data_IF_361112910687
#
_entry.id   IF_361112910687
#
_cell.length_a   1.000
_cell.length_b   1.000
_cell.length_c   1.000
_cell.angle_alpha   90.00
_cell.angle_beta   90.00
_cell.angle_gamma   90.00
#
_symmetry.space_group_name_H-M   'P 1'
#
loop_
_entity.id
_entity.type
_entity.pdbx_description
1 polymer ?
#
# COMPACT_ATOMS: atom_id res chain seq x y z
N UNK A 1 38.53 -11.52 26.29
CA UNK A 1 38.34 -10.83 25.16
C UNK A 1 37.34 -11.66 24.40
N UNK A 2 36.01 -10.47 24.52
CA UNK A 2 34.85 -10.88 23.88
C UNK A 2 34.15 -10.98 22.61
N UNK A 3 33.99 -12.08 21.41
CA UNK A 3 33.61 -11.30 20.19
C UNK A 3 32.75 -10.53 19.88
N UNK A 4 32.98 -9.48 19.15
CA UNK A 4 32.26 -8.89 17.93
C UNK A 4 31.27 -9.77 17.58
N UNK A 5 29.85 -9.64 17.77
CA UNK A 5 28.89 -10.31 16.86
C UNK A 5 28.72 -9.55 16.27
N UNK A 6 28.39 -9.18 14.71
CA UNK A 6 28.15 -8.74 13.12
C UNK A 6 27.46 -9.56 12.75
N UNK A 7 26.29 -9.47 12.57
CA UNK A 7 25.01 -10.08 12.08
C UNK A 7 23.89 -8.89 11.75
N UNK A 8 24.79 -7.70 10.98
CA UNK A 8 23.66 -7.51 10.19
C UNK A 8 22.92 -8.05 9.35
N UNK A 9 22.44 -8.64 8.49
CA UNK A 9 22.00 -9.30 7.53
C UNK A 9 21.43 -8.32 7.09
N UNK A 10 21.70 -7.34 5.83
CA UNK A 10 21.00 -6.40 5.13
C UNK A 10 20.31 -7.62 4.02
N UNK A 11 18.90 -7.79 4.25
CA UNK A 11 18.22 -8.21 3.12
C UNK A 11 17.77 -7.37 2.16
N UNK A 12 18.61 -7.25 1.09
CA UNK A 12 18.11 -6.25 0.25
C UNK A 12 17.10 -7.24 -1.03
N UNK A 13 15.94 -7.13 -0.89
CA UNK A 13 14.59 -6.95 -1.56
C UNK A 13 14.57 -6.18 -2.72
N UNK A 14 15.01 -6.96 -3.88
CA UNK A 14 15.02 -5.48 -4.88
C UNK A 14 13.40 -4.64 -4.39
N UNK A 15 13.69 -3.55 -4.48
CA UNK A 15 13.30 -2.34 -4.16
C UNK A 15 11.90 -2.59 -4.90
N UNK A 16 11.47 -3.07 -6.01
CA UNK A 16 10.15 -2.83 -6.43
C UNK A 16 9.27 -3.70 -6.26
N UNK A 17 8.21 -3.23 -5.80
CA UNK A 17 6.91 -3.68 -5.97
C UNK A 17 6.07 -4.31 -7.05
N UNK A 18 6.21 -5.65 -7.35
CA UNK A 18 5.89 -6.57 -8.53
C UNK A 18 4.18 -6.15 -8.22
N UNK A 19 3.10 -5.94 -9.27
CA UNK A 19 1.92 -5.61 -9.48
C UNK A 19 1.44 -7.17 -9.66
N UNK A 20 0.41 -7.43 -8.05
CA UNK A 20 -0.22 -8.75 -8.13
C UNK A 20 -0.99 -9.19 -9.42
N UNK A 21 -0.82 -10.21 -9.81
CA UNK A 21 -1.65 -11.01 -10.90
C UNK A 21 -3.05 -10.87 -10.80
N UNK A 22 -3.61 -10.61 -9.43
CA UNK A 22 -4.91 -10.64 -9.04
C UNK A 22 -5.36 -9.29 -8.42
N UNK A 23 -4.79 -8.55 -9.20
CA UNK A 23 -4.99 -6.93 -8.87
C UNK A 23 -6.56 -6.57 -8.71
N UNK A 24 -6.71 -6.89 -9.55
CA UNK A 24 -8.29 -6.27 -10.13
C UNK A 24 -9.13 -7.28 -8.87
N UNK A 25 -8.81 -8.38 -8.41
CA UNK A 25 -9.93 -8.69 -7.41
C UNK A 25 -9.60 -7.72 -5.45
N UNK A 26 -8.58 -7.22 -5.79
CA UNK A 26 -8.42 -5.93 -4.66
C UNK A 26 -8.86 -4.51 -4.90
N UNK A 27 -9.90 -4.43 -5.61
CA UNK A 27 -10.39 -3.33 -6.44
C UNK A 27 -11.48 -3.04 -5.22
N UNK A 28 -11.67 -3.06 -4.57
CA UNK A 28 -12.61 -2.49 -3.16
C UNK A 28 -12.17 -2.26 -2.09
N UNK A 29 -10.79 -2.98 -1.90
CA UNK A 29 -10.10 -2.44 -0.65
C UNK A 29 -9.06 -1.46 -1.34
N UNK A 30 -8.33 -1.27 -2.87
CA UNK A 30 -6.91 -0.49 -3.21
C UNK A 30 -6.93 0.23 -4.22
N UNK A 31 -8.58 0.48 -5.09
CA UNK A 31 -9.08 0.63 -6.30
C UNK A 31 -8.13 0.27 -7.59
N UNK A 32 -9.04 1.18 -9.13
CA UNK A 32 -8.65 0.20 -9.98
C UNK A 32 -6.89 0.24 -10.80
N UNK A 33 -6.73 1.39 -10.32
CA UNK A 33 -5.07 2.50 -10.53
C UNK A 33 -3.79 0.91 -9.74
N UNK A 34 -3.18 1.01 -10.28
CA UNK A 34 -1.96 0.47 -9.82
C UNK A 34 -0.49 1.24 -9.61
N UNK A 35 0.42 1.43 -8.88
CA UNK A 35 1.25 1.88 -8.94
C UNK A 35 2.18 1.37 -8.02
N UNK A 36 3.89 1.59 -8.48
CA UNK A 36 4.91 1.18 -7.21
C UNK A 36 4.82 2.11 -5.64
N UNK A 37 4.42 3.78 -6.21
CA UNK A 37 4.30 3.90 -4.59
C UNK A 37 3.27 4.03 -4.06
N UNK A 38 1.99 3.58 -4.98
CA UNK A 38 1.28 2.80 -4.34
C UNK A 38 1.21 1.71 -3.32
N UNK A 39 1.69 0.98 -4.04
CA UNK A 39 1.81 -0.43 -3.79
C UNK A 39 2.35 -0.36 -2.29
N UNK A 40 3.85 0.40 -2.14
CA UNK A 40 4.32 0.48 -0.81
C UNK A 40 3.80 0.84 -0.08
N UNK A 41 2.83 2.10 -0.54
CA UNK A 41 2.20 2.83 0.91
C UNK A 41 0.99 2.13 1.15
N UNK A 42 0.82 1.11 0.32
CA UNK A 42 -0.58 -0.26 1.17
C UNK A 42 0.52 -1.19 2.02
N UNK A 43 1.59 -1.94 1.62
CA UNK A 43 2.49 -2.21 2.77
C UNK A 43 2.56 -1.93 3.67
N UNK A 44 2.63 -0.84 3.61
CA UNK A 44 3.61 0.06 4.98
C UNK A 44 2.61 0.81 5.85
N UNK A 45 1.37 0.77 5.45
CA UNK A 45 -0.21 1.28 5.93
C UNK A 45 -0.78 -0.13 6.88
N UNK A 46 -1.07 -1.47 5.85
CA UNK A 46 -1.62 -2.29 6.40
C UNK A 46 -0.55 -3.42 6.95
N UNK A 47 0.16 -3.53 6.43
CA UNK A 47 1.25 -4.88 6.79
C UNK A 47 0.86 -6.20 5.82
N UNK A 48 -0.05 -5.70 4.69
CA UNK A 48 -0.10 -6.72 4.05
C UNK A 48 0.95 -7.45 3.02
N UNK A 49 1.58 -7.97 3.30
CA UNK A 49 2.64 -8.67 2.35
C UNK A 49 2.31 -9.73 0.72
N UNK A 50 1.39 -10.36 1.46
CA UNK A 50 1.11 -11.70 0.58
C UNK A 50 -0.24 -11.20 -0.15
N UNK A 51 -0.24 -11.35 -1.51
CA UNK A 51 -1.81 -10.25 -1.98
C UNK A 51 -2.27 -11.33 -2.99
N UNK A 52 -2.14 -12.90 -2.97
CA UNK A 52 -2.44 -13.71 -3.49
C UNK A 52 -3.77 -14.65 -3.46
N UNK A 53 -4.21 -13.94 -2.34
CA UNK A 53 -5.44 -14.11 -1.76
C UNK A 53 -6.52 -12.95 -0.98
N UNK A 54 -7.22 -12.50 -1.66
CA UNK A 54 -8.10 -11.44 -1.50
C UNK A 54 -9.03 -11.90 -0.26
N UNK A 55 -9.53 -11.67 1.10
CA UNK A 55 -10.36 -11.86 2.08
C UNK A 55 -11.78 -11.91 1.48
N UNK A 56 -12.80 -12.65 1.47
CA UNK A 56 -13.88 -12.64 1.40
C UNK A 56 -15.17 -11.68 2.04
N UNK A 57 -14.28 -11.42 3.08
CA UNK A 57 -14.86 -10.40 3.88
C UNK A 57 -14.95 -9.14 3.31
N UNK A 58 -16.13 -8.71 2.83
CA UNK A 58 -16.27 -7.54 2.07
C UNK A 58 -15.93 -6.19 3.20
N UNK A 59 -16.55 -6.17 4.18
CA UNK A 59 -16.45 -4.86 5.18
C UNK A 59 -15.26 -4.65 5.52
N UNK A 60 -14.73 -5.79 5.70
CA UNK A 60 -12.99 -5.34 5.95
C UNK A 60 -12.13 -5.13 4.83
N UNK A 61 -12.49 -5.53 3.07
CA UNK A 61 -11.93 -4.32 1.98
C UNK A 61 -12.69 -3.03 2.59
N UNK A 62 -13.69 -2.61 2.68
CA UNK A 62 -13.87 -1.30 2.81
C UNK A 62 -13.04 -0.40 4.11
N UNK A 63 -12.83 -1.65 5.08
CA UNK A 63 -12.37 -0.98 6.29
C UNK A 63 -10.54 -0.94 5.85
N UNK A 64 -9.97 -1.48 5.02
CA UNK A 64 -8.54 -1.25 4.74
C UNK A 64 -8.38 0.18 3.53
N UNK A 65 -9.98 0.37 2.36
CA UNK A 65 -9.32 1.40 1.85
C UNK A 65 -10.06 2.84 2.71
N UNK A 66 -11.07 2.48 3.43
CA UNK A 66 -11.01 3.65 4.64
C UNK A 66 -9.85 4.07 5.32
N UNK A 67 -9.31 2.85 5.96
CA UNK A 67 -7.77 3.22 6.52
C UNK A 67 -6.64 3.81 6.19
N UNK A 68 -6.61 3.48 4.50
CA UNK A 68 -5.79 3.99 3.50
C UNK A 68 -6.01 5.38 2.95
N UNK A 69 -7.20 5.59 2.91
CA UNK A 69 -7.67 7.19 2.88
C UNK A 69 -7.44 7.81 3.68
N UNK A 70 -7.59 7.46 5.01
CA UNK A 70 -7.59 8.18 5.93
C UNK A 70 -5.52 8.95 6.29
N UNK A 71 -4.87 7.81 6.15
CA UNK A 71 -3.44 7.71 5.92
C UNK A 71 -2.73 8.95 4.92
N UNK A 72 -3.39 8.60 4.02
CA UNK A 72 -3.01 9.41 2.77
C UNK A 72 -3.72 10.61 3.03
N UNK A 73 -4.54 10.89 3.55
CA UNK A 73 -4.98 12.22 3.77
C UNK A 73 -3.95 13.04 5.14
N UNK A 74 -3.31 12.31 6.14
CA UNK A 74 -2.39 12.49 7.27
C UNK A 74 -1.20 12.92 6.38
N UNK A 75 -0.78 11.46 5.74
CA UNK A 75 0.67 11.89 4.41
C UNK A 75 0.64 13.10 4.22
N UNK A 76 -0.89 13.61 3.10
CA UNK A 76 -0.81 14.91 2.03
C UNK A 76 -0.42 15.91 3.15
N UNK A 77 -1.66 16.04 4.32
CA UNK A 77 -1.41 17.18 5.39
C UNK A 77 -0.17 17.68 5.60
N UNK A 78 0.83 16.72 6.13
CA UNK A 78 2.52 16.42 6.49
C UNK A 78 3.39 17.09 5.43
N UNK A 79 3.32 17.04 4.73
CA UNK A 79 4.62 16.77 3.53
C UNK A 79 4.17 18.35 2.41
N UNK A 80 5.17 18.67 2.42
CA UNK A 80 5.07 19.43 0.87
C UNK A 80 4.58 19.00 -0.44
N UNK A 81 4.48 18.02 -0.41
CA UNK A 81 3.97 17.38 -1.69
C UNK A 81 3.22 16.28 -1.56
N UNK A 82 2.02 16.30 -2.11
CA UNK A 82 1.09 15.03 -1.89
C UNK A 82 1.52 14.00 -2.37
N UNK A 83 1.01 12.29 -1.46
CA UNK A 83 1.44 11.32 -2.22
C UNK A 83 1.25 10.84 -3.69
N UNK A 84 2.06 10.79 -4.91
CA UNK A 84 2.39 10.73 -5.84
C UNK A 84 3.09 9.65 -6.64
N UNK A 85 2.92 8.99 -7.85
CA UNK A 85 3.91 8.36 -8.69
C UNK A 85 4.90 8.74 -9.46
N UNK A 86 6.10 8.13 -9.50
CA UNK A 86 7.32 8.64 -10.00
C UNK A 86 6.79 9.97 -11.20
N UNK A 87 6.08 9.76 -11.70
CA UNK A 87 5.26 11.12 -12.86
C UNK A 87 4.39 12.06 -12.39
N UNK A 88 4.31 11.82 -11.43
CA UNK A 88 3.60 12.44 -11.03
C UNK A 88 2.08 12.29 -10.48
N UNK A 89 1.66 11.36 -11.33
CA UNK A 89 0.35 11.18 -10.60
C UNK A 89 -0.34 10.85 -9.52
N UNK A 90 -1.27 11.34 -9.00
CA UNK A 90 -1.61 11.34 -7.54
C UNK A 90 -1.87 9.53 -7.77
N UNK A 91 -1.42 8.95 -6.43
CA UNK A 91 -2.22 7.95 -5.67
C UNK A 91 -3.43 8.56 -5.16
N UNK A 92 -4.35 6.98 -5.89
CA UNK A 92 -5.70 7.49 -5.03
C UNK A 92 -6.37 6.31 -4.47
N UNK A 93 -7.06 6.23 -4.43
CA UNK A 93 -7.95 5.21 -2.68
C UNK A 93 -9.45 4.96 -3.62
N UNK A 94 -10.00 4.81 -4.80
CA UNK A 94 -10.90 5.02 -5.86
C UNK A 94 -12.05 3.49 -4.84
N UNK A 95 -13.13 4.13 -4.13
CA UNK A 95 -13.68 3.01 -3.72
C UNK A 95 -15.55 3.58 -4.23
N UNK A 96 -16.04 2.18 -5.23
CA UNK A 96 -17.43 2.23 -5.59
C UNK A 96 -18.38 2.31 -4.76
N UNK A 97 -18.45 2.32 -3.44
CA UNK A 97 -19.55 2.14 -2.33
C UNK A 97 -19.75 3.27 -1.24
N UNK A 98 -18.93 4.45 -1.48
CA UNK A 98 -18.96 5.20 -1.00
C UNK A 98 -20.25 6.48 -2.08
N UNK A 99 -21.65 6.29 -1.41
CA UNK A 99 -22.69 7.33 -1.56
C UNK A 99 -21.96 8.71 -1.18
N UNK A 100 -21.99 9.81 -1.96
CA UNK A 100 -21.81 11.07 -1.06
C UNK A 100 -22.83 11.73 -0.40
#
# INVERSE_FOLDING_TARGET
MGVVEKDSTVISFSSQAMKPTNWKDWYYAFGSSWGTVKMRFIIDVTGITNFDQVPDDYDYLIYLNGKLKSKMFEYNSTHDQPLQEADGTLVEFENPYIWE
#
